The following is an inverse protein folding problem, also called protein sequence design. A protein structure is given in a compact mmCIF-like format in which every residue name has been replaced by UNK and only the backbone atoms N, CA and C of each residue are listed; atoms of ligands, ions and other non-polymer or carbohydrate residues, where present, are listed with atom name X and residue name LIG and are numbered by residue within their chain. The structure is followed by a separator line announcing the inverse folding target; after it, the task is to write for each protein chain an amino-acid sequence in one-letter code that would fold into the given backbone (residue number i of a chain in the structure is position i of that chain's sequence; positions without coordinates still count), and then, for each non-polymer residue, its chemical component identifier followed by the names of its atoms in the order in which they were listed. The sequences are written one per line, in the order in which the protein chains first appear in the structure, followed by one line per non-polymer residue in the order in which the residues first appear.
data_IF_749454406796
#
_entry.id   IF_749454406796
#
_cell.length_a   1.000
_cell.length_b   1.000
_cell.length_c   1.000
_cell.angle_alpha   90.00
_cell.angle_beta   90.00
_cell.angle_gamma   90.00
#
_symmetry.space_group_name_H-M   'P 1'
#
loop_
_entity.id
_entity.type
_entity.pdbx_description
1 polymer ?
#
# COMPACT_ATOMS: atom_id res chain seq x y z
N UNK A 1 8.09 34.97 11.04
CA UNK A 1 7.81 33.26 11.32
C UNK A 1 6.31 32.46 11.16
N UNK A 2 5.89 32.39 10.27
CA UNK A 2 4.30 31.34 9.74
C UNK A 2 4.69 31.57 7.96
N UNK A 3 5.05 30.43 7.71
CA UNK A 3 5.25 30.13 6.52
C UNK A 3 5.45 28.42 6.17
N UNK A 4 4.60 27.66 6.94
CA UNK A 4 3.85 26.12 6.95
C UNK A 4 2.77 26.08 6.91
N UNK A 5 2.00 26.46 6.54
CA UNK A 5 0.79 26.08 6.81
C UNK A 5 -0.31 26.55 5.37
N UNK A 6 0.39 26.92 4.59
CA UNK A 6 -0.64 26.82 3.41
C UNK A 6 0.11 26.06 2.16
N UNK A 7 1.28 25.04 2.34
CA UNK A 7 1.68 24.12 1.03
C UNK A 7 0.93 22.93 1.39
N UNK A 8 0.10 22.49 2.36
CA UNK A 8 -1.01 21.43 2.45
C UNK A 8 -2.44 21.37 1.86
N UNK A 9 -2.63 22.74 1.25
CA UNK A 9 -4.16 22.33 0.68
C UNK A 9 -3.98 21.87 -0.95
N UNK A 10 -2.97 21.25 -1.70
CA UNK A 10 -2.50 20.97 -2.60
C UNK A 10 -1.64 19.80 -2.88
N UNK A 11 -1.32 18.83 -1.64
CA UNK A 11 -1.16 17.81 -2.44
C UNK A 11 -1.69 16.84 -3.30
N UNK A 12 -1.08 16.58 -3.98
CA UNK A 12 -1.32 16.19 -5.33
C UNK A 12 -2.43 14.59 -4.99
N UNK A 13 -2.84 13.75 -5.71
CA UNK A 13 -3.66 12.62 -5.05
C UNK A 13 -2.06 11.82 -5.57
N UNK A 14 -1.03 11.58 -5.89
CA UNK A 14 -0.06 10.96 -6.05
C UNK A 14 0.66 10.92 -4.67
N UNK A 15 0.97 12.24 -4.25
CA UNK A 15 1.80 12.42 -2.96
C UNK A 15 1.17 12.12 -1.69
N UNK A 16 -0.89 11.97 -1.93
CA UNK A 16 -1.12 11.45 -0.68
C UNK A 16 -0.62 10.19 -0.65
N UNK A 17 -0.98 9.32 -1.88
CA UNK A 17 -0.86 8.24 -2.20
C UNK A 17 0.60 7.21 -1.70
N UNK A 18 1.98 8.25 -2.45
CA UNK A 18 2.61 7.91 -1.90
C UNK A 18 2.92 7.68 -0.14
N UNK A 19 2.61 9.11 0.36
CA UNK A 19 2.21 9.17 1.94
C UNK A 19 1.72 8.30 2.91
N UNK A 20 0.30 7.65 2.13
CA UNK A 20 -0.10 6.50 2.51
C UNK A 20 0.58 5.03 2.53
N UNK A 21 1.04 4.81 1.23
CA UNK A 21 1.84 3.53 1.21
C UNK A 21 2.69 3.68 2.18
N UNK A 22 3.56 4.48 2.56
CA UNK A 22 4.83 4.46 3.55
C UNK A 22 4.11 4.98 4.80
N UNK A 23 3.14 5.62 4.94
CA UNK A 23 2.30 5.53 6.28
C UNK A 23 2.87 4.19 7.29
N UNK A 24 3.49 4.44 8.77
CA UNK A 24 3.58 3.58 9.91
C UNK A 24 2.08 3.61 10.59
N UNK A 25 1.25 4.37 10.36
CA UNK A 25 -0.12 4.35 11.35
C UNK A 25 -1.28 2.68 10.75
N UNK A 26 -0.41 2.72 8.83
CA UNK A 26 -1.00 1.52 9.04
C UNK A 26 -1.13 0.39 9.78
N UNK A 27 -2.15 -0.61 10.23
CA UNK A 27 -2.29 -1.98 11.06
C UNK A 27 -1.08 -2.95 10.52
N UNK A 28 -0.97 -2.60 9.21
CA UNK A 28 -0.38 -3.59 8.82
C UNK A 28 0.88 -2.50 7.51
N UNK A 29 2.22 -2.34 8.04
CA UNK A 29 3.09 -1.47 6.93
C UNK A 29 3.02 -2.37 5.35
N UNK A 30 2.73 -1.34 4.28
CA UNK A 30 2.48 -1.80 3.02
C UNK A 30 4.02 -1.30 2.86
N UNK A 31 4.11 -0.38 2.66
CA UNK A 31 5.82 0.02 1.53
C UNK A 31 5.58 0.14 0.50
N UNK A 32 6.83 0.26 -0.50
CA UNK A 32 6.54 0.22 -2.33
C UNK A 32 6.76 -1.37 -2.23
N UNK A 33 7.16 -2.39 -1.15
CA UNK A 33 7.70 -3.63 -1.25
C UNK A 33 6.46 -4.44 -1.32
N UNK A 34 5.37 -3.57 -0.09
CA UNK A 34 3.74 -4.58 0.02
C UNK A 34 3.29 -4.15 -1.21
N UNK A 35 2.91 -3.28 -2.27
CA UNK A 35 2.39 -3.14 -3.41
C UNK A 35 2.62 -4.48 -4.11
N UNK A 36 3.80 -5.18 -4.21
CA UNK A 36 3.93 -6.21 -4.98
C UNK A 36 3.67 -7.36 -4.04
N UNK A 37 4.63 -7.70 -2.77
CA UNK A 37 4.24 -8.53 -2.31
C UNK A 37 2.88 -8.87 -2.03
N UNK A 38 1.33 -8.14 -1.23
CA UNK A 38 0.39 -8.53 -1.35
C UNK A 38 -0.66 -9.02 -2.63
N UNK A 39 -0.30 -8.86 -3.82
CA UNK A 39 -1.19 -9.03 -4.84
C UNK A 39 -0.38 -10.77 -5.00
N UNK A 40 1.05 -10.89 -5.05
CA UNK A 40 1.62 -12.06 -4.93
C UNK A 40 1.54 -13.04 -4.31
N UNK A 41 1.39 -13.18 -3.34
CA UNK A 41 0.96 -13.67 -1.85
C UNK A 41 -0.40 -14.39 -2.02
N UNK A 42 -1.26 -13.62 -1.87
CA UNK A 42 -2.70 -13.52 -2.21
C UNK A 42 -3.22 -14.30 -3.50
N UNK A 43 -2.35 -14.32 -4.79
CA UNK A 43 -2.68 -15.03 -5.94
C UNK A 43 -1.97 -16.22 -5.59
N UNK A 44 -0.83 -16.73 -5.10
CA UNK A 44 -0.27 -17.71 -5.11
C UNK A 44 -0.83 -18.29 -4.04
N UNK A 45 -1.27 -17.97 -3.01
CA UNK A 45 -2.58 -18.63 -1.75
C UNK A 45 -3.36 -19.41 -2.62
N UNK A 46 -4.10 -18.18 -2.99
CA UNK A 46 -5.49 -18.88 -3.67
C UNK A 46 -5.12 -19.96 -4.74
N UNK A 47 -4.10 -19.80 -5.67
CA UNK A 47 -3.91 -21.06 -6.94
C UNK A 47 -3.41 -22.07 -6.16
N UNK A 48 -2.57 -22.31 -4.67
CA UNK A 48 -2.55 -23.50 -4.01
C UNK A 48 -3.38 -24.46 -3.84
N UNK A 49 -4.40 -23.24 -2.95
CA UNK A 49 -5.42 -23.95 -2.60
C UNK A 49 -6.00 -24.74 -3.50
N UNK A 50 -6.51 -23.99 -4.43
CA UNK A 50 -7.39 -24.86 -5.57
C UNK A 50 -6.91 -25.64 -6.27
N UNK A 51 -4.99 -25.71 -6.65
CA UNK A 51 -4.34 -27.06 -6.98
C UNK A 51 -5.03 -27.92 -5.74
N UNK A 52 -4.45 -27.35 -4.31
CA UNK A 52 -4.91 -28.96 -3.62
C UNK A 52 -6.44 -29.68 -3.76
N UNK A 53 -7.08 -28.81 -3.66
CA UNK A 53 -8.92 -29.27 -3.83
C UNK A 53 -9.30 -29.97 -4.84
N UNK A 54 -8.69 -29.68 -6.14
CA UNK A 54 -9.15 -30.00 -7.59
C UNK A 54 -8.63 -30.02 -8.34
N UNK A 55 -6.91 -29.87 -8.65
CA UNK A 55 -6.37 -30.71 -9.47
C UNK A 55 -5.42 -31.82 -9.24
#
# INVERSE_FOLDING_TARGET
MTTTLQQRENANVWEKFCSWITSTDNRLYIGWFGVLMIPTLLTATICYIIAFVAA
#
